data_IF_288643340861
#
_entry.id   IF_288643340861
#
_cell.length_a   1.000
_cell.length_b   1.000
_cell.length_c   1.000
_cell.angle_alpha   90.00
_cell.angle_beta   90.00
_cell.angle_gamma   90.00
#
_symmetry.space_group_name_H-M   'P 1'
#
loop_
_entity.id
_entity.type
_entity.pdbx_description
1 polymer ?
#
# COMPACT_ATOMS: atom_id res chain seq x y z
N UNK A 1 -6.51 -22.14 -6.12
CA UNK A 1 -5.69 -21.63 -4.98
C UNK A 1 -6.66 -20.16 -4.41
N UNK A 2 -7.64 -20.13 -3.64
CA UNK A 2 -8.15 -19.05 -3.14
C UNK A 2 -7.22 -17.82 -2.63
N UNK A 3 -6.53 -17.25 -3.67
CA UNK A 3 -5.64 -15.50 -3.81
C UNK A 3 -6.70 -14.98 -2.55
N UNK A 4 -6.33 -15.35 -1.23
CA UNK A 4 -7.10 -14.57 -0.37
C UNK A 4 -6.34 -12.83 -0.78
N UNK A 5 -7.32 -11.63 -0.96
CA UNK A 5 -7.35 -10.17 -1.08
C UNK A 5 -6.37 -9.82 0.11
N UNK A 6 -6.32 -10.39 1.24
CA UNK A 6 -6.19 -9.53 2.17
C UNK A 6 -4.77 -9.74 2.52
N UNK A 7 -3.73 -10.87 2.67
CA UNK A 7 -2.90 -10.84 2.84
C UNK A 7 -2.04 -10.20 1.87
N UNK A 8 -2.21 -10.10 0.26
CA UNK A 8 -2.07 -8.80 -0.55
C UNK A 8 -2.18 -7.54 -0.07
N UNK A 9 -3.00 -7.27 0.42
CA UNK A 9 -3.52 -5.73 1.27
C UNK A 9 -2.18 -5.29 2.23
N UNK A 10 -2.20 -6.40 2.81
CA UNK A 10 -0.91 -6.00 3.99
C UNK A 10 0.74 -6.31 3.56
N UNK A 11 1.13 -6.78 2.65
CA UNK A 11 1.94 -6.78 1.77
C UNK A 11 2.20 -5.46 1.14
N UNK A 12 1.77 -5.47 0.71
CA UNK A 12 1.39 -3.93 -0.41
C UNK A 12 1.50 -2.29 0.64
N UNK A 13 0.74 -2.72 1.77
CA UNK A 13 0.85 -1.39 2.79
C UNK A 13 2.25 -1.70 3.65
N UNK A 14 3.03 -2.91 3.71
CA UNK A 14 4.23 -2.89 3.87
C UNK A 14 4.85 -2.63 3.21
N UNK A 15 5.22 -2.81 2.13
CA UNK A 15 6.12 -2.46 1.24
C UNK A 15 6.08 -0.61 1.05
N UNK A 16 4.71 -0.32 1.17
CA UNK A 16 4.96 1.64 0.84
C UNK A 16 5.39 2.21 2.05
N UNK A 17 5.41 1.55 3.10
CA UNK A 17 6.03 2.41 4.54
C UNK A 17 7.40 1.97 4.63
N UNK A 18 7.78 0.64 3.59
CA UNK A 18 9.23 0.54 3.51
C UNK A 18 9.50 2.01 2.42
N UNK A 19 9.51 1.48 1.30
CA UNK A 19 9.70 2.68 0.39
C UNK A 19 9.71 3.83 1.06
N UNK A 20 8.79 4.60 2.15
CA UNK A 20 8.64 5.66 2.76
C UNK A 20 9.76 5.94 3.40
N UNK A 21 10.09 4.80 4.76
CA UNK A 21 11.38 4.59 5.39
C UNK A 21 12.48 5.13 4.46
N UNK A 22 12.82 4.18 3.36
CA UNK A 22 14.20 4.62 2.58
C UNK A 22 13.93 5.47 2.04
N UNK A 23 13.05 6.21 1.07
CA UNK A 23 13.03 7.66 0.57
C UNK A 23 12.77 8.97 1.47
N UNK A 24 13.33 8.75 3.10
CA UNK A 24 13.52 9.78 3.78
C UNK A 24 14.28 9.47 3.93
N UNK A 25 15.32 8.37 4.51
CA UNK A 25 16.77 8.29 4.29
C UNK A 25 17.35 8.47 3.71
N UNK A 26 17.22 8.45 2.00
CA UNK A 26 17.87 8.80 0.53
C UNK A 26 17.66 10.60 0.60
N UNK A 27 16.51 11.07 1.44
CA UNK A 27 16.43 12.84 1.54
C UNK A 27 17.54 13.14 2.47
N UNK A 28 18.81 13.05 1.83
CA UNK A 28 19.49 13.84 2.60
C UNK A 28 19.88 15.10 2.53
N UNK A 29 20.07 15.78 1.79
CA UNK A 29 20.75 17.08 1.16
C UNK A 29 18.64 17.89 1.03
N UNK A 30 18.08 17.26 0.28
CA UNK A 30 16.96 17.92 -0.20
C UNK A 30 15.74 16.33 -0.91
N UNK A 31 14.90 16.97 -0.52
CA UNK A 31 13.16 15.73 -1.05
C UNK A 31 13.75 15.86 -2.56
N UNK A 32 13.91 16.95 -2.91
CA UNK A 32 13.55 16.36 -4.58
C UNK A 32 14.56 15.88 -5.34
N UNK A 33 15.15 15.11 -4.69
CA UNK A 33 16.62 14.30 -5.30
C UNK A 33 15.93 13.01 -6.17
N UNK A 34 16.01 13.07 -7.11
CA UNK A 34 15.50 11.74 -8.18
C UNK A 34 14.87 10.58 -7.69
N UNK A 35 15.64 9.93 -6.75
CA UNK A 35 15.88 8.55 -5.51
C UNK A 35 14.61 8.73 -4.77
N UNK A 36 14.63 9.65 -3.81
CA UNK A 36 13.53 9.77 -3.21
C UNK A 36 12.12 9.85 -4.11
N UNK A 37 11.78 10.83 -4.77
CA UNK A 37 10.81 10.89 -5.79
C UNK A 37 10.19 9.91 -6.09
N UNK A 38 11.14 9.27 -7.19
CA UNK A 38 10.42 8.22 -7.54
C UNK A 38 10.18 7.17 -6.37
N UNK A 39 10.89 6.48 -5.66
CA UNK A 39 10.39 5.98 -4.34
C UNK A 39 9.00 6.72 -3.27
N UNK A 40 8.74 7.76 -3.19
CA UNK A 40 7.59 9.16 -3.11
C UNK A 40 6.70 8.05 -4.22
N UNK A 41 6.97 8.02 -5.65
CA UNK A 41 5.67 7.79 -6.40
C UNK A 41 5.56 6.45 -5.66
N UNK A 42 6.40 5.42 -5.53
CA UNK A 42 6.45 3.51 -5.43
C UNK A 42 5.49 3.72 -4.74
N UNK A 43 5.98 4.18 -3.18
CA UNK A 43 5.22 4.14 -2.05
C UNK A 43 3.65 4.34 -2.18
N UNK A 44 3.52 5.56 -2.99
CA UNK A 44 1.82 6.45 -3.11
C UNK A 44 1.35 5.41 -4.00
N UNK A 45 1.86 4.97 -4.91
CA UNK A 45 0.72 3.39 -5.99
C UNK A 45 0.53 2.07 -4.53
N UNK A 46 1.81 1.52 -3.87
CA UNK A 46 1.64 0.71 -3.04
C UNK A 46 0.57 1.03 -2.02
N UNK A 47 0.34 2.55 -1.28
CA UNK A 47 -1.06 2.56 -0.64
C UNK A 47 -1.88 2.59 -1.36
N UNK A 48 -2.09 3.50 -2.29
CA UNK A 48 -3.37 3.09 -3.04
C UNK A 48 -3.91 1.63 -3.46
N UNK A 49 -3.05 0.69 -3.85
CA UNK A 49 -3.23 -0.87 -4.07
C UNK A 49 -3.94 -1.37 -3.10
N UNK A 50 -3.50 -0.77 -1.48
CA UNK A 50 -3.33 -1.24 -0.24
C UNK A 50 -5.15 -0.94 0.11
N UNK A 51 -4.97 0.30 -0.16
CA UNK A 51 -6.43 1.19 0.71
C UNK A 51 -7.63 0.12 -0.30
N UNK A 52 -7.39 -0.01 -1.70
CA UNK A 52 -8.59 -0.45 -2.93
C UNK A 52 -9.02 -2.13 -2.46
N UNK A 53 -7.68 -3.17 -2.18
CA UNK A 53 -7.76 -4.56 -1.56
C UNK A 53 -8.62 -4.83 -0.10
N UNK A 54 -8.16 -3.05 1.34
CA UNK A 54 -8.38 -3.27 2.14
C UNK A 54 -10.20 -3.02 1.76
N UNK A 55 -10.75 -2.09 1.01
CA UNK A 55 -12.08 -1.64 1.00
C UNK A 55 -12.70 -2.94 0.16
N UNK A 56 -11.93 -3.14 -0.73
CA UNK A 56 -12.73 -4.59 -1.42
C UNK A 56 -13.05 -5.74 -0.28
N UNK A 57 -12.16 -5.66 0.52
CA UNK A 57 -12.21 -6.85 1.89
C UNK A 57 -13.39 -6.56 2.62
N UNK A 58 -13.66 -4.94 2.86
CA UNK A 58 -14.66 -4.63 3.53
C UNK A 58 -15.94 -4.58 3.05
N UNK A 59 -15.85 -4.30 1.80
CA UNK A 59 -17.28 -4.60 0.87
C UNK A 59 -17.51 -5.86 0.91
N UNK A 60 -16.84 -6.99 0.91
CA UNK A 60 -16.91 -8.15 0.64
C UNK A 60 -17.63 -8.60 1.86
N UNK A 61 -17.13 -8.13 3.45
CA UNK A 61 -17.22 -8.67 4.60
C UNK A 61 -18.66 -8.11 4.77
N UNK A 62 -18.93 -6.66 4.27
CA UNK A 62 -20.61 -6.34 4.70
C UNK A 62 -21.70 -7.51 3.99
N UNK A 63 -21.04 -7.25 2.42
CA UNK A 63 -21.98 -8.23 1.52
C UNK A 63 -22.71 -9.41 2.07
N UNK A 64 -21.57 -10.30 2.71
CA UNK A 64 -21.68 -11.56 3.49
C UNK A 64 -22.11 -11.53 4.70
N UNK A 65 -22.49 -10.14 5.44
CA UNK A 65 -23.14 -10.13 7.00
C UNK A 65 -24.80 -9.77 6.49
N UNK A 66 -25.19 -8.75 5.19
CA UNK A 66 -26.41 -8.74 5.11
C UNK A 66 -26.64 -9.94 4.34
N UNK A 67 -26.35 -10.96 4.14
CA UNK A 67 -27.09 -12.26 4.22
C UNK A 67 -27.55 -12.84 5.02
N UNK A 68 -26.92 -12.94 6.54
CA UNK A 68 -27.29 -13.52 7.92
C UNK A 68 -28.39 -13.24 8.63
#
# INVERSE_FOLDING_TARGET
>A
MRFSPLPSAILYFGLGVLFTYIGIQAAEDTIFNFITMALAIFATMDFIVSIRLFNLHLRIKRANQDKK
#
